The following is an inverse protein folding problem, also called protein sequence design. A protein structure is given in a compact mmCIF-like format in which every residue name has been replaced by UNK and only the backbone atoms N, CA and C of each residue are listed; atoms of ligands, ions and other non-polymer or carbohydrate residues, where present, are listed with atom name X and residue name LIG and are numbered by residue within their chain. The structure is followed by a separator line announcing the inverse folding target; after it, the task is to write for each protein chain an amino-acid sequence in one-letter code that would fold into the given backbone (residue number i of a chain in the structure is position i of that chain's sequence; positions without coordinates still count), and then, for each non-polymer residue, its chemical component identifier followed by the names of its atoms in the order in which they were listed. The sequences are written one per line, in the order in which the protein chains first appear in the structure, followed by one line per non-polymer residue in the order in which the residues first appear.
data_IF_944174813228
#
_entry.id   IF_944174813228
#
_cell.length_a   1.000
_cell.length_b   1.000
_cell.length_c   1.000
_cell.angle_alpha   90.00
_cell.angle_beta   90.00
_cell.angle_gamma   90.00
#
_symmetry.space_group_name_H-M   'P 1'
#
loop_
_entity.id
_entity.type
_entity.pdbx_description
1 polymer ?
#
# COMPACT_ATOMS: atom_id res chain seq x y z
N UNK A 1 -5.03 15.25 19.70
CA UNK A 1 -6.33 14.69 18.93
C UNK A 1 -6.64 13.24 19.35
N UNK A 2 -7.48 12.83 19.78
CA UNK A 2 -7.63 11.66 20.20
C UNK A 2 -7.72 11.03 18.59
N UNK A 3 -7.64 9.28 18.84
CA UNK A 3 -7.67 8.69 17.50
C UNK A 3 -9.33 8.88 16.93
N UNK A 4 -10.27 9.12 17.66
CA UNK A 4 -11.58 9.41 17.37
C UNK A 4 -11.74 10.90 16.84
N UNK A 5 -10.80 11.83 16.55
CA UNK A 5 -10.71 12.70 15.83
C UNK A 5 -9.41 12.26 14.47
N UNK A 6 -10.59 11.98 13.75
CA UNK A 6 -10.49 12.33 12.50
C UNK A 6 -10.61 13.55 11.92
N UNK A 7 -9.43 14.20 11.82
CA UNK A 7 -9.73 15.35 11.29
C UNK A 7 -10.86 15.53 10.04
N UNK A 8 -10.72 14.49 9.06
CA UNK A 8 -11.17 14.27 7.92
C UNK A 8 -12.55 14.26 8.45
N UNK A 9 -12.95 13.53 9.07
CA UNK A 9 -14.36 12.98 9.69
C UNK A 9 -15.40 14.08 9.97
N UNK A 10 -14.93 15.22 10.82
CA UNK A 10 -15.60 16.48 11.42
C UNK A 10 -15.61 17.21 10.67
N UNK A 11 -14.26 17.49 9.77
CA UNK A 11 -14.44 19.22 8.71
C UNK A 11 -15.83 19.05 7.44
N UNK A 12 -16.63 19.07 7.98
CA UNK A 12 -18.19 18.86 7.02
C UNK A 12 -17.92 19.53 5.34
N UNK A 13 -16.35 19.42 5.14
CA UNK A 13 -16.05 20.03 3.70
C UNK A 13 -15.99 18.86 2.54
N UNK A 14 -16.33 19.04 1.97
CA UNK A 14 -16.70 17.96 0.81
C UNK A 14 -15.20 17.62 0.83
N UNK A 15 -14.99 15.56 0.70
CA UNK A 15 -13.61 15.57 -0.20
C UNK A 15 -12.50 15.55 1.02
N UNK A 16 -12.55 16.13 1.93
CA UNK A 16 -11.29 16.15 3.28
C UNK A 16 -11.50 14.42 3.99
N UNK A 17 -12.91 14.21 4.22
CA UNK A 17 -13.37 13.19 4.68
C UNK A 17 -12.86 11.95 5.03
N UNK A 18 -12.23 11.55 3.36
CA UNK A 18 -11.60 10.25 3.29
C UNK A 18 -10.23 9.76 3.50
N UNK A 19 -9.55 10.39 3.54
CA UNK A 19 -8.11 10.41 3.28
C UNK A 19 -7.48 9.02 3.03
N UNK A 20 -8.03 8.62 3.94
CA UNK A 20 -7.40 6.64 4.28
C UNK A 20 -7.72 5.82 5.07
N UNK A 21 -9.60 6.04 4.87
CA UNK A 21 -9.98 4.87 5.90
C UNK A 21 -11.51 4.52 5.29
N UNK A 22 -12.01 5.64 4.24
CA UNK A 22 -13.04 5.38 3.66
C UNK A 22 -14.33 5.83 4.49
N UNK A 23 -15.51 5.12 4.61
CA UNK A 23 -16.57 5.02 5.64
C UNK A 23 -16.98 3.82 6.60
N UNK A 24 -15.64 3.98 7.12
CA UNK A 24 -15.57 3.04 8.51
C UNK A 24 -16.55 3.96 9.36
N UNK A 25 -16.98 3.33 10.08
CA UNK A 25 -17.57 3.90 11.54
C UNK A 25 -16.66 4.17 12.22
N UNK A 26 -17.01 5.10 13.24
CA UNK A 26 -16.38 6.06 14.20
C UNK A 26 -15.38 5.78 14.70
N UNK A 27 -15.32 4.56 15.69
CA UNK A 27 -14.14 3.94 16.11
C UNK A 27 -13.29 3.15 15.45
N UNK A 28 -14.02 2.02 14.32
CA UNK A 28 -12.91 1.74 13.19
C UNK A 28 -12.10 2.69 12.72
N UNK A 29 -12.39 3.71 12.12
CA UNK A 29 -12.27 4.85 11.05
C UNK A 29 -10.70 5.52 11.79
N UNK A 30 -11.04 5.89 13.84
CA UNK A 30 -10.11 6.36 14.39
C UNK A 30 -9.17 5.42 14.61
N UNK A 31 -9.43 3.37 14.78
CA UNK A 31 -8.48 2.72 14.96
C UNK A 31 -7.46 2.65 13.24
N UNK A 32 -8.24 2.47 12.48
CA UNK A 32 -7.33 2.96 10.91
C UNK A 32 -6.74 4.32 10.49
N UNK A 33 -6.87 5.23 10.95
CA UNK A 33 -6.73 6.03 10.95
C UNK A 33 -4.72 6.32 11.48
N UNK A 34 -4.95 5.86 12.92
CA UNK A 34 -3.70 5.52 13.88
C UNK A 34 -2.81 4.64 13.68
N UNK A 35 -3.62 3.23 13.05
CA UNK A 35 -2.69 2.08 12.33
C UNK A 35 -1.69 3.24 10.93
N UNK A 36 -2.54 3.69 10.02
CA UNK A 36 -1.97 3.99 9.33
C UNK A 36 -1.42 5.47 9.14
N UNK A 37 -1.42 5.89 10.26
CA UNK A 37 -0.41 7.25 11.05
C UNK A 37 0.98 6.45 11.03
N UNK A 38 0.49 5.58 11.70
CA UNK A 38 1.78 4.69 12.69
C UNK A 38 2.82 4.06 11.56
N UNK A 39 2.34 2.86 10.08
CA UNK A 39 2.59 2.81 8.95
C UNK A 39 3.25 3.91 8.02
N UNK A 40 3.17 5.17 7.65
CA UNK A 40 3.26 6.34 7.16
C UNK A 40 4.83 6.85 7.80
N UNK A 41 4.57 7.31 8.69
CA UNK A 41 5.19 7.34 10.24
C UNK A 41 6.80 6.59 10.32
N UNK A 42 6.28 5.32 10.63
CA UNK A 42 7.65 4.21 10.43
C UNK A 42 8.44 4.62 9.35
N UNK A 43 7.37 4.13 8.22
CA UNK A 43 8.40 4.04 6.84
C UNK A 43 8.94 5.56 6.40
N UNK A 44 8.32 6.65 6.57
CA UNK A 44 8.72 7.57 6.37
C UNK A 44 10.08 7.96 7.07
N UNK A 45 10.26 7.75 8.60
CA UNK A 45 11.65 8.15 9.60
C UNK A 45 12.66 7.19 8.75
N UNK A 46 12.34 5.67 8.39
CA UNK A 46 13.82 4.79 8.17
C UNK A 46 13.85 4.96 6.74
N UNK A 47 13.02 5.91 5.53
CA UNK A 47 13.76 6.08 4.83
C UNK A 47 14.34 7.29 4.76
N UNK A 48 14.44 8.50 5.57
CA UNK A 48 15.00 9.20 5.87
C UNK A 48 16.53 9.31 6.61
N UNK A 49 16.23 8.21 7.38
CA UNK A 49 17.64 7.81 8.35
C UNK A 49 18.35 6.63 6.95
N UNK A 50 17.88 6.07 6.18
CA UNK A 50 18.36 5.61 5.05
C UNK A 50 18.97 6.20 4.06
N UNK A 51 18.44 7.30 3.72
CA UNK A 51 18.68 8.69 2.56
C UNK A 51 19.91 9.66 3.64
N UNK A 52 20.02 9.66 4.81
CA UNK A 52 20.80 10.88 5.14
C UNK A 52 22.14 10.56 5.24
N UNK A 53 22.77 9.11 4.98
CA UNK A 53 24.33 9.10 4.30
C UNK A 53 24.65 9.79 3.01
N UNK A 54 23.46 10.07 2.07
CA UNK A 54 23.33 10.06 0.80
C UNK A 54 23.14 11.65 0.30
N UNK A 55 23.00 12.57 1.38
CA UNK A 55 22.19 13.78 1.68
C UNK A 55 22.48 14.37 2.83
N UNK A 56 23.15 15.18 2.56
CA UNK A 56 23.51 16.14 3.73
C UNK A 56 23.12 17.52 4.63
N UNK A 57 22.10 17.33 3.61
CA UNK A 57 21.01 18.15 4.14
C UNK A 57 19.90 17.82 5.33
N UNK A 58 20.07 16.61 5.47
CA UNK A 58 18.99 15.95 6.52
C UNK A 58 19.67 15.54 7.79
N UNK A 59 19.56 16.56 8.78
CA UNK A 59 20.20 16.31 9.90
C UNK A 59 18.79 15.98 10.91
N UNK A 60 17.65 15.48 10.40
CA UNK A 60 16.74 14.92 11.62
C UNK A 60 15.25 14.86 11.37
N UNK A 61 15.01 14.39 11.80
CA UNK A 61 12.99 14.26 11.71
C UNK A 61 12.42 14.57 13.04
N UNK A 62 11.18 15.61 13.27
CA UNK A 62 11.21 16.17 14.17
C UNK A 62 9.25 15.74 13.99
N UNK A 63 8.43 13.85 14.08
CA UNK A 63 7.14 13.48 13.72
C UNK A 63 6.18 14.21 14.80
N UNK A 64 5.46 15.10 14.07
CA UNK A 64 3.98 15.21 14.98
C UNK A 64 3.00 14.53 14.88
N UNK A 65 2.04 13.51 15.68
CA UNK A 65 2.70 13.71 17.23
C UNK A 65 1.97 11.88 17.68
N UNK A 66 3.16 11.96 19.02
CA UNK A 66 3.12 10.64 19.10
C UNK A 66 2.45 10.48 20.72
N UNK A 67 1.47 11.22 20.75
CA UNK A 67 0.19 11.30 22.00
C UNK A 67 -0.42 11.64 21.51
N UNK A 68 -1.70 11.77 22.19
CA UNK A 68 -3.03 12.25 21.88
C UNK A 68 -3.14 13.84 22.37
N UNK A 69 -3.49 14.80 21.40
CA UNK A 69 -3.76 16.01 21.56
C UNK A 69 -4.77 16.68 22.75
N UNK A 70 -5.98 15.64 22.68
CA UNK A 70 -6.87 15.71 23.74
C UNK A 70 -6.62 16.03 25.54
N UNK A 71 -6.08 16.81 26.17
CA UNK A 71 -5.56 16.91 27.43
C UNK A 71 -6.72 16.97 29.04
N UNK A 72 -7.65 17.13 28.27
CA UNK A 72 -9.06 17.34 28.97
C UNK A 72 -8.96 15.92 29.96
N UNK A 73 -9.10 16.89 31.33
CA UNK A 73 -8.87 15.23 32.36
C UNK A 73 -7.51 15.12 32.53
N UNK A 74 -6.82 15.39 31.85
CA UNK A 74 -5.44 14.32 32.11
C UNK A 74 -4.64 15.66 33.64
N UNK A 75 -3.90 14.55 34.60
CA UNK A 75 -3.42 15.49 35.53
C UNK A 75 -1.86 15.48 35.98
N UNK A 76 -1.39 14.39 34.94
CA UNK A 76 0.20 14.14 34.81
C UNK A 76 0.24 13.27 33.62
N UNK A 77 1.39 14.03 33.67
CA UNK A 77 2.20 13.25 32.23
C UNK A 77 2.08 11.57 31.88
N UNK A 78 1.80 10.52 33.07
CA UNK A 78 1.82 9.82 33.31
C UNK A 78 0.54 9.01 32.66
N UNK A 79 -0.57 9.72 32.93
CA UNK A 79 -1.50 9.52 32.15
C UNK A 79 -2.26 9.57 31.02
N UNK A 80 -1.10 10.34 29.94
CA UNK A 80 -1.19 10.01 28.53
C UNK A 80 -0.69 8.84 27.86
N UNK A 81 -1.96 8.82 27.32
CA UNK A 81 -1.83 7.11 26.77
C UNK A 81 -0.94 7.62 24.81
N UNK A 82 -0.22 6.95 25.14
CA UNK A 82 0.61 7.35 23.52
C UNK A 82 -0.41 6.34 22.57
N UNK A 83 -0.27 6.82 20.94
CA UNK A 83 -0.67 5.93 20.31
C UNK A 83 0.06 4.74 19.65
N UNK A 84 -0.26 4.07 18.54
CA UNK A 84 0.58 2.90 18.25
C UNK A 84 1.53 3.32 17.34
N UNK A 85 1.86 5.39 17.05
CA UNK A 85 2.63 5.38 16.21
C UNK A 85 4.18 4.94 17.19
N UNK A 86 4.04 5.13 18.80
CA UNK A 86 5.05 5.20 19.51
C UNK A 86 5.78 3.92 19.94
N UNK A 87 5.52 2.88 19.54
CA UNK A 87 5.64 1.98 19.00
C UNK A 87 6.45 1.30 18.10
N UNK A 88 6.04 1.98 16.86
CA UNK A 88 6.90 2.23 15.45
C UNK A 88 8.21 2.69 15.85
N UNK A 89 7.80 3.93 16.72
CA UNK A 89 9.16 4.97 16.57
C UNK A 89 10.28 4.01 17.69
N UNK A 90 10.11 3.37 18.58
CA UNK A 90 10.94 2.34 19.14
C UNK A 90 11.70 2.24 18.67
N UNK A 91 11.10 1.16 17.10
CA UNK A 91 11.44 0.50 16.28
C UNK A 91 12.81 1.70 15.16
N UNK A 92 12.16 2.57 14.77
CA UNK A 92 12.37 3.34 14.06
C UNK A 92 13.76 4.64 14.11
N UNK A 93 13.66 4.35 15.40
CA UNK A 93 14.79 5.62 16.16
C UNK A 93 15.74 4.99 17.16
N UNK A 94 16.21 3.39 16.88
CA UNK A 94 16.92 2.53 17.36
C UNK A 94 18.17 2.98 16.84
N UNK A 95 19.60 3.56 18.20
CA UNK A 95 20.99 3.72 17.41
C UNK A 95 21.30 3.23 16.50
N UNK A 96 20.95 1.58 16.47
CA UNK A 96 21.34 0.90 15.06
C UNK A 96 20.26 0.65 14.87
N UNK A 97 19.82 1.26 13.14
CA UNK A 97 18.61 0.65 12.65
C UNK A 97 18.57 -0.38 11.85
N UNK A 98 17.88 -1.65 11.92
CA UNK A 98 17.46 -2.47 10.63
C UNK A 98 16.57 -1.71 10.26
N UNK A 99 16.06 -1.71 8.81
CA UNK A 99 15.23 -0.98 8.16
C UNK A 99 14.85 -2.17 6.91
N UNK A 100 13.60 -2.04 7.10
CA UNK A 100 13.18 -2.79 5.48
C UNK A 100 13.04 -2.36 4.39
N UNK A 101 13.49 -2.47 3.58
CA UNK A 101 12.54 -2.05 2.10
C UNK A 101 12.13 -2.84 1.46
N UNK A 102 10.72 -2.89 1.67
CA UNK A 102 9.79 -3.49 0.99
C UNK A 102 8.29 -3.15 0.37
N UNK A 103 8.78 -3.10 -0.80
CA UNK A 103 7.73 -2.88 -1.88
C UNK A 103 6.63 -3.42 -1.87
N UNK A 104 7.04 -4.70 -1.45
CA UNK A 104 6.01 -6.04 -1.98
C UNK A 104 5.39 -6.11 -0.79
N UNK A 105 4.57 -5.60 0.00
CA UNK A 105 3.71 -5.89 1.33
C UNK A 105 3.06 -6.49 1.08
N UNK A 106 2.51 -7.49 -0.36
CA UNK A 106 1.53 -8.36 -0.84
C UNK A 106 1.92 -9.17 -1.67
N UNK A 107 1.75 -10.63 -1.20
CA UNK A 107 2.59 -11.33 -2.25
C UNK A 107 2.17 -12.85 -2.54
N UNK A 108 1.89 -13.72 -3.05
CA UNK A 108 1.33 -15.07 -3.19
C UNK A 108 2.58 -16.16 -2.67
N UNK A 109 1.58 -17.01 -1.92
CA UNK A 109 2.53 -18.52 -1.42
C UNK A 109 3.05 -18.41 -2.45
N UNK A 110 4.16 -19.06 -2.45
CA UNK A 110 4.96 -19.92 -4.00
C UNK A 110 6.28 -18.86 -4.68
N UNK A 111 5.90 -17.49 -4.51
CA UNK A 111 6.11 -17.03 -4.72
C UNK A 111 7.74 -16.11 -4.55
N UNK A 112 8.32 -15.52 -5.08
CA UNK A 112 9.86 -15.10 -4.58
C UNK A 112 9.64 -13.30 -3.44
N UNK A 113 10.12 -13.10 -2.97
CA UNK A 113 9.73 -11.82 -2.11
C UNK A 113 11.31 -11.34 -1.80
N UNK A 114 11.16 -9.77 -2.85
CA UNK A 114 12.33 -9.17 -3.45
C UNK A 114 12.20 -7.58 -2.32
N UNK A 115 13.06 -8.15 -0.98
CA UNK A 115 13.68 -6.73 -0.51
C UNK A 115 15.12 -6.41 -0.43
N UNK A 116 15.11 -5.30 0.59
CA UNK A 116 16.32 -5.16 0.78
C UNK A 116 16.26 -4.50 2.59
N UNK A 117 17.67 -5.06 2.87
CA UNK A 117 17.71 -5.08 4.42
C UNK A 117 18.72 -3.70 4.42
N UNK A 118 18.47 -2.67 5.25
CA UNK A 118 19.68 -1.89 5.47
C UNK A 118 20.00 -1.86 7.02
N UNK A 119 21.12 -1.59 7.12
CA UNK A 119 21.95 -1.00 8.17
C UNK A 119 21.74 0.29 8.65
N UNK A 120 21.02 0.98 9.55
CA UNK A 120 21.92 2.76 9.62
C UNK A 120 22.79 2.62 11.26
N UNK A 121 23.91 2.69 11.16
CA UNK A 121 24.49 3.20 12.06
C UNK A 121 24.87 4.80 12.99
N UNK A 122 24.11 4.86 13.97
CA UNK A 122 24.42 6.25 14.71
C UNK A 122 24.84 5.47 16.07
N UNK A 123 25.52 4.44 16.41
CA UNK A 123 26.19 4.19 17.67
C UNK A 123 26.17 5.70 18.73
N UNK A 124 25.68 4.99 19.68
CA UNK A 124 25.60 6.31 20.40
C UNK A 124 27.70 6.25 21.07
N UNK A 125 28.06 5.66 20.56
CA UNK A 125 29.93 5.60 20.89
C UNK A 125 31.02 5.77 19.52
N UNK A 126 29.89 6.31 18.20
CA UNK A 126 30.45 6.51 17.42
C UNK A 126 31.66 4.80 16.72
N UNK A 127 31.19 3.65 17.38
CA UNK A 127 31.54 2.83 16.88
C UNK A 127 31.13 2.21 15.45
N UNK A 128 32.03 1.57 14.06
CA UNK A 128 31.71 1.18 13.19
C UNK A 128 31.58 -0.46 13.31
N UNK A 129 30.36 -0.87 12.82
CA UNK A 129 30.17 -2.13 13.16
C UNK A 129 31.07 -2.86 11.99
N UNK A 130 31.36 -4.26 12.97
CA UNK A 130 32.09 -5.22 12.10
C UNK A 130 31.70 -6.66 12.50
N UNK A 131 31.65 -8.01 11.77
CA UNK A 131 31.26 -8.89 11.81
C UNK A 131 29.46 -8.77 11.84
N UNK A 132 29.17 -8.43 10.93
CA UNK A 132 27.50 -7.91 10.87
C UNK A 132 27.33 -9.14 10.53
N UNK A 133 25.59 -9.98 11.37
CA UNK A 133 24.96 -10.87 10.60
C UNK A 133 23.46 -10.45 10.82
N UNK A 134 23.06 -10.91 9.79
CA UNK A 134 21.47 -10.43 9.54
C UNK A 134 20.46 -11.76 9.61
N UNK A 135 19.86 -12.41 11.16
CA UNK A 135 18.68 -13.10 11.18
C UNK A 135 17.52 -12.80 10.79
N UNK A 136 16.91 -12.95 9.88
CA UNK A 136 15.92 -13.07 9.46
C UNK A 136 14.27 -14.45 9.87
N UNK A 137 13.39 -13.96 9.68
CA UNK A 137 12.35 -14.90 9.66
C UNK A 137 10.72 -14.09 9.25
N UNK A 138 10.18 -15.01 8.71
CA UNK A 138 8.73 -14.62 8.65
C UNK A 138 7.95 -15.52 9.47
N UNK A 139 6.90 -14.42 10.01
CA UNK A 139 5.91 -15.32 11.21
C UNK A 139 4.58 -15.06 11.18
N UNK A 140 3.74 -15.98 11.34
CA UNK A 140 2.51 -15.71 11.40
C UNK A 140 2.01 -15.84 12.71
N UNK A 141 1.56 -15.22 14.06
CA UNK A 141 0.54 -15.36 15.17
C UNK A 141 2.31 -15.98 15.96
N UNK A 142 3.43 -15.46 15.90
CA UNK A 142 4.13 -15.30 16.66
C UNK A 142 5.11 -16.94 16.46
N UNK A 143 4.32 -17.50 15.14
CA UNK A 143 4.86 -18.95 14.84
C UNK A 143 5.66 -18.50 13.81
N UNK A 144 7.06 -18.85 13.34
CA UNK A 144 8.10 -19.02 12.43
C UNK A 144 7.82 -19.95 11.18
N UNK A 145 7.85 -19.58 10.45
CA UNK A 145 7.12 -20.15 8.68
C UNK A 145 8.73 -20.31 8.01
N UNK A 146 9.53 -19.64 7.95
CA UNK A 146 10.52 -19.55 7.16
C UNK A 146 11.65 -18.68 7.86
N UNK A 147 12.85 -19.01 8.09
CA UNK A 147 14.22 -17.86 8.11
C UNK A 147 15.20 -18.75 7.65
N UNK A 148 16.15 -17.33 7.90
CA UNK A 148 17.45 -17.52 7.45
C UNK A 148 18.55 -16.90 7.88
N UNK A 149 19.70 -16.97 7.44
CA UNK A 149 20.94 -15.97 8.15
C UNK A 149 21.94 -15.52 6.93
N UNK A 150 21.99 -14.27 7.12
CA UNK A 150 23.01 -13.39 5.87
C UNK A 150 24.52 -13.23 6.44
N UNK A 151 25.71 -12.83 6.01
CA UNK A 151 26.66 -11.86 6.21
C UNK A 151 26.07 -10.77 5.73
N UNK A 152 26.22 -9.90 6.98
CA UNK A 152 26.13 -8.27 6.37
C UNK A 152 27.45 -7.07 6.40
N UNK A 153 27.19 -6.64 4.84
CA UNK A 153 28.84 -5.54 4.40
C UNK A 153 29.20 -4.61 6.11
N UNK A 154 30.32 -4.45 6.51
CA UNK A 154 31.02 -3.70 7.02
C UNK A 154 29.84 -2.12 7.22
N UNK A 155 29.58 -1.82 8.39
CA UNK A 155 28.90 -0.73 8.28
C UNK A 155 29.77 0.73 9.33
N UNK A 156 29.88 1.32 8.70
CA UNK A 156 30.87 2.95 9.43
C UNK A 156 30.40 3.61 10.39
N UNK A 157 30.67 4.04 10.60
CA UNK A 157 29.67 5.35 12.32
C UNK A 157 29.10 6.65 11.38
N UNK A 158 27.58 6.45 11.90
CA UNK A 158 27.49 7.50 10.52
C UNK A 158 27.00 7.26 9.05
N UNK A 159 27.46 5.84 8.86
CA UNK A 159 26.96 5.15 7.13
C UNK A 159 25.79 4.42 7.32
N UNK A 160 25.54 3.72 6.13
CA UNK A 160 24.68 2.76 6.08
C UNK A 160 24.93 1.68 5.10
N UNK A 161 24.49 0.37 5.42
CA UNK A 161 24.93 -0.78 4.46
C UNK A 161 23.73 -1.22 3.81
N UNK A 162 23.88 -1.75 2.89
CA UNK A 162 22.30 -2.92 2.50
C UNK A 162 22.90 -3.70 2.04
N UNK A 163 22.09 -5.01 2.04
CA UNK A 163 21.84 -6.34 1.72
C UNK A 163 20.72 -6.51 0.67
N UNK A 164 20.63 -7.01 -0.80
CA UNK A 164 19.76 -7.60 -0.97
C UNK A 164 19.34 -9.12 -0.75
N UNK A 165 17.95 -9.32 -0.49
CA UNK A 165 17.83 -10.75 -0.29
C UNK A 165 16.38 -11.22 -1.21
N UNK A 166 16.63 -12.07 -1.79
CA UNK A 166 15.33 -13.33 -2.11
C UNK A 166 14.96 -13.90 -1.26
N UNK A 167 13.50 -13.91 -1.11
CA UNK A 167 13.06 -15.08 -0.04
C UNK A 167 11.78 -15.87 -0.54
N UNK A 168 12.34 -16.65 -0.76
CA UNK A 168 11.10 -18.26 -1.44
C UNK A 168 10.25 -18.19 -0.42
N UNK A 169 9.14 -17.51 -0.94
CA UNK A 169 7.28 -17.98 0.29
C UNK A 169 7.27 -19.31 -0.12
N UNK A 170 7.25 -20.01 0.85
CA UNK A 170 6.77 -21.25 0.74
C UNK A 170 5.47 -21.71 0.10
N UNK A 171 4.98 -22.75 -0.96
CA UNK A 171 3.93 -22.54 -1.86
C UNK A 171 2.68 -23.21 -1.10
N UNK A 172 2.71 -23.48 0.19
CA UNK A 172 1.74 -24.75 1.53
C UNK A 172 1.23 -23.29 2.63
N UNK A 173 1.46 -22.42 2.56
CA UNK A 173 1.36 -21.01 3.62
C UNK A 173 0.12 -20.56 3.40
N UNK A 174 -1.03 -20.73 4.25
CA UNK A 174 -2.48 -20.26 4.06
C UNK A 174 -2.03 -18.33 4.05
N UNK A 175 -3.39 -18.27 3.63
CA UNK A 175 -3.83 -17.01 3.22
C UNK A 175 -3.60 -16.00 4.72
N UNK A 176 -3.13 -14.23 4.82
CA UNK A 176 -3.30 -14.20 5.81
C UNK A 176 -1.91 -13.04 6.19
N UNK A 177 -2.41 -12.43 7.19
CA UNK A 177 -0.82 -11.23 7.76
C UNK A 177 0.17 -12.20 8.28
N UNK A 178 1.28 -11.60 8.05
CA UNK A 178 2.98 -11.49 8.43
C UNK A 178 3.20 -10.80 8.97
N UNK A 179 4.22 -11.28 9.22
CA UNK A 179 5.60 -10.15 9.65
C UNK A 179 7.25 -10.88 9.33
N UNK A 180 7.58 -10.40 8.36
CA UNK A 180 9.10 -10.11 7.95
C UNK A 180 9.86 -9.33 9.12
N UNK A 181 10.69 -10.39 10.10
CA UNK A 181 11.20 -9.67 11.51
C UNK A 181 12.26 -9.70 11.00
N UNK A 182 13.90 -9.17 11.77
CA UNK A 182 14.66 -9.53 11.23
C UNK A 182 15.48 -8.77 12.92
N UNK A 183 17.09 -9.45 13.06
CA UNK A 183 17.50 -8.91 14.34
C UNK A 183 19.21 -8.71 13.22
N UNK A 184 19.85 -7.71 14.21
CA UNK A 184 21.21 -7.19 13.31
C UNK A 184 21.90 -8.00 14.80
N UNK A 185 22.96 -8.85 14.68
CA UNK A 185 23.97 -8.83 15.52
C UNK A 185 25.63 -8.33 14.80
N UNK A 186 26.27 -7.91 15.68
CA UNK A 186 27.57 -7.16 15.65
C UNK A 186 28.42 -7.74 16.61
N UNK A 187 29.59 -8.40 15.94
CA UNK A 187 30.60 -9.61 17.17
C UNK A 187 29.56 -10.15 17.98
N UNK A 188 28.68 -11.17 17.38
CA UNK A 188 28.02 -11.41 18.66
C UNK A 188 26.98 -11.31 19.10
N UNK A 189 26.75 -9.60 19.71
CA UNK A 189 25.85 -9.17 20.14
C UNK A 189 24.28 -8.57 19.17
N UNK A 190 23.40 -9.03 19.45
CA UNK A 190 22.40 -8.45 18.99
C UNK A 190 22.32 -6.62 19.68
N UNK A 191 22.19 -6.23 18.46
CA UNK A 191 22.14 -4.81 18.28
C UNK A 191 20.98 -3.67 17.60
N UNK A 192 19.90 -4.68 17.13
CA UNK A 192 19.33 -3.78 16.28
C UNK A 192 17.93 -5.04 16.32
N UNK A 193 16.54 -4.03 16.18
CA UNK A 193 15.38 -5.51 15.85
C UNK A 193 14.63 -4.64 14.80
N UNK A 194 14.18 -5.15 13.80
CA UNK A 194 12.56 -4.14 13.38
C UNK A 194 11.96 -5.92 12.74
N UNK A 195 10.67 -4.96 12.18
CA UNK A 195 9.35 -5.65 11.71
C UNK A 195 8.91 -5.04 10.48
N UNK A 196 8.75 -5.43 9.26
CA UNK A 196 7.48 -5.49 8.54
C UNK A 196 6.31 -6.37 8.25
N UNK A 197 5.37 -5.00 7.86
CA UNK A 197 3.94 -5.88 7.53
C UNK A 197 4.26 -6.45 5.96
N UNK A 198 3.57 -8.13 6.04
CA UNK A 198 3.20 -8.88 5.02
C UNK A 198 1.93 -9.36 4.70
N UNK A 199 1.69 -9.17 3.60
CA UNK A 199 -0.10 -10.20 3.26
C UNK A 199 0.70 -11.41 2.48
N UNK A 200 0.49 -12.43 2.72
CA UNK A 200 0.59 -13.42 1.77
C UNK A 200 -0.68 -14.49 1.38
N UNK A 201 -1.06 -14.59 0.41
CA UNK A 201 -2.36 -14.72 -0.35
C UNK A 201 -1.88 -16.49 -0.41
N UNK A 202 -2.79 -17.42 -0.29
CA UNK A 202 -2.22 -18.77 -0.22
C UNK A 202 -3.26 -19.01 -1.44
N UNK A 203 -3.06 -20.67 -1.25
CA UNK A 203 -3.92 -21.41 -2.23
C UNK A 203 -5.40 -20.83 -2.43
N UNK A 204 -5.60 -21.10 -0.91
CA UNK A 204 -6.88 -20.87 -0.38
C UNK A 204 -7.87 -19.34 -0.76
N UNK A 205 -7.37 -18.52 -1.05
CA UNK A 205 -7.36 -17.39 -1.08
C UNK A 205 -8.04 -17.54 -2.96
N UNK A 206 -7.64 -17.85 -3.64
CA UNK A 206 -8.25 -18.03 -5.14
C UNK A 206 -9.43 -19.22 -5.09
N UNK A 207 -9.75 -20.28 -4.39
CA UNK A 207 -10.40 -21.67 -3.53
C UNK A 207 -11.85 -21.02 -4.29
N UNK A 208 -12.26 -19.90 -4.41
CA UNK A 208 -13.79 -19.68 -4.69
C UNK A 208 -14.05 -18.81 -6.03
N UNK A 209 -13.04 -19.50 -6.90
CA UNK A 209 -13.14 -18.60 -8.40
C UNK A 209 -14.07 -19.74 -9.04
N UNK A 210 -15.29 -19.26 -9.43
CA UNK A 210 -16.68 -19.98 -10.21
C UNK A 210 -16.15 -20.15 -11.59
N UNK A 211 -15.45 -21.36 -11.85
CA UNK A 211 -14.93 -21.51 -13.25
C UNK A 211 -15.57 -21.45 -14.57
N UNK A 212 -16.97 -21.85 -14.10
CA UNK A 212 -18.20 -22.00 -15.15
C UNK A 212 -18.74 -20.67 -15.05
N UNK A 213 -18.48 -19.34 -14.92
CA UNK A 213 -18.83 -18.07 -15.05
C UNK A 213 -17.72 -17.17 -16.21
N UNK A 214 -18.68 -17.27 -17.72
CA UNK A 214 -17.51 -16.52 -18.47
C UNK A 214 -17.15 -14.75 -18.49
N UNK A 215 -16.48 -14.43 -18.47
CA UNK A 215 -15.93 -13.31 -18.30
C UNK A 215 -15.70 -12.43 -19.44
N UNK A 216 -16.54 -11.64 -19.83
CA UNK A 216 -16.20 -10.89 -21.42
C UNK A 216 -15.12 -9.52 -20.74
N UNK A 217 -13.94 -9.68 -21.44
CA UNK A 217 -12.84 -8.95 -21.67
C UNK A 217 -12.56 -7.75 -22.32
N UNK A 218 -12.90 -6.73 -22.53
CA UNK A 218 -12.46 -5.63 -23.29
C UNK A 218 -11.40 -5.18 -22.78
N UNK A 219 -10.02 -5.89 -23.73
CA UNK A 219 -8.43 -4.88 -23.74
C UNK A 219 -8.19 -4.53 -24.48
N UNK A 220 -7.86 -3.42 -24.84
CA UNK A 220 -7.30 -3.26 -25.87
C UNK A 220 -5.85 -2.60 -25.91
N UNK A 221 -5.19 -2.98 -24.77
CA UNK A 221 -3.65 -2.55 -24.62
C UNK A 221 -3.05 -3.85 -25.40
N UNK A 222 -1.83 -3.23 -25.84
CA UNK A 222 -0.86 -4.41 -26.62
C UNK A 222 -0.40 -5.62 -25.78
N UNK A 223 -0.55 -5.44 -24.24
CA UNK A 223 0.00 -6.34 -23.41
C UNK A 223 -0.78 -7.05 -23.18
N UNK A 224 -2.26 -6.87 -22.70
CA UNK A 224 -3.81 -7.67 -22.60
C UNK A 224 -3.11 -7.82 -21.48
N UNK A 225 -2.82 -6.93 -20.29
CA UNK A 225 -2.40 -7.06 -18.84
C UNK A 225 -3.59 -7.89 -17.96
N UNK A 226 -4.80 -7.06 -18.69
CA UNK A 226 -5.85 -7.73 -17.66
C UNK A 226 -6.67 -9.07 -18.09
N UNK A 227 -6.40 -9.01 -19.18
CA UNK A 227 -7.07 -10.50 -19.82
C UNK A 227 -5.79 -11.40 -19.35
N UNK A 228 -4.97 -11.70 -19.75
CA UNK A 228 -3.61 -12.35 -19.27
C UNK A 228 -3.44 -12.33 -17.69
N UNK A 229 -4.20 -11.39 -16.55
CA UNK A 229 -3.89 -11.78 -15.52
C UNK A 229 -5.36 -12.31 -15.30
N UNK A 230 -6.19 -12.15 -15.56
CA UNK A 230 -7.80 -13.29 -15.69
C UNK A 230 -7.30 -14.71 -15.71
N UNK A 231 -6.74 -14.65 -17.05
CA UNK A 231 -6.29 -16.13 -17.23
C UNK A 231 -5.41 -16.53 -16.36
N UNK A 232 -4.52 -16.27 -15.95
CA UNK A 232 -3.40 -16.64 -15.49
C UNK A 232 -4.31 -17.09 -14.08
N UNK A 233 -5.12 -16.25 -13.24
CA UNK A 233 -5.97 -16.71 -12.08
C UNK A 233 -7.45 -17.68 -11.99
N UNK A 234 -7.22 -18.48 -13.22
CA UNK A 234 -8.68 -19.53 -13.72
C UNK A 234 -9.76 -19.42 -13.88
N UNK A 235 -9.82 -17.71 -14.62
CA UNK A 235 -11.10 -17.81 -14.68
C UNK A 235 -11.22 -17.87 -16.51
N UNK A 236 -12.82 -18.30 -16.60
CA UNK A 236 -13.11 -18.54 -17.93
C UNK A 236 -13.01 -16.86 -18.69
N UNK A 237 -12.44 -16.65 -19.69
CA UNK A 237 -12.39 -15.23 -20.26
C UNK A 237 -12.87 -15.63 -21.55
N UNK A 238 -13.79 -14.69 -21.87
CA UNK A 238 -13.96 -14.28 -23.76
C UNK A 238 -13.24 -13.09 -23.98
N UNK A 239 -12.08 -12.46 -25.10
CA UNK A 239 -11.75 -11.17 -25.12
C UNK A 239 -12.89 -10.58 -25.94
N UNK A 240 -13.30 -9.55 -25.94
CA UNK A 240 -14.61 -9.22 -26.83
C UNK A 240 -14.14 -7.31 -27.54
N UNK A 241 -14.08 -7.23 -28.86
CA UNK A 241 -13.74 -5.60 -29.66
C UNK A 241 -15.05 -5.08 -29.39
N UNK A 242 -16.01 -5.47 -29.38
CA UNK A 242 -17.83 -4.64 -29.14
C UNK A 242 -18.27 -5.21 -28.21
N UNK A 243 -19.10 -4.08 -27.86
CA UNK A 243 -20.12 -4.59 -27.13
C UNK A 243 -21.22 -5.20 -27.38
N UNK A 244 -21.28 -5.16 -28.34
CA UNK A 244 -22.15 -5.90 -29.60
C UNK A 244 -22.39 -7.43 -29.13
N UNK A 245 -20.77 -7.90 -29.21
CA UNK A 245 -20.04 -9.22 -28.58
C UNK A 245 -21.14 -9.88 -27.14
N UNK A 246 -21.23 -8.91 -26.68
CA UNK A 246 -21.33 -9.57 -24.94
C UNK A 246 -23.00 -10.26 -25.55
N UNK A 247 -23.02 -11.40 -24.09
CA UNK A 247 -24.52 -12.17 -23.84
C UNK A 247 -24.93 -11.43 -22.98
N UNK A 248 -26.17 -11.57 -22.99
CA UNK A 248 -27.33 -10.86 -21.73
C UNK A 248 -26.87 -11.47 -20.65
N UNK A 249 -26.90 -11.20 -19.38
CA UNK A 249 -26.70 -11.52 -18.08
C UNK A 249 -24.77 -11.81 -17.69
N UNK A 250 -23.99 -11.75 -18.46
CA UNK A 250 -22.90 -11.61 -18.54
C UNK A 250 -21.52 -10.81 -17.97
N UNK A 251 -20.61 -10.76 -17.27
CA UNK A 251 -20.12 -9.70 -17.11
C UNK A 251 -19.05 -9.03 -17.85
N UNK A 252 -18.91 -7.27 -18.53
CA UNK A 252 -17.80 -7.21 -19.14
C UNK A 252 -16.50 -6.50 -17.95
N UNK A 253 -15.25 -6.68 -18.02
CA UNK A 253 -14.50 -6.22 -17.67
C UNK A 253 -13.64 -5.41 -18.63
N UNK A 254 -13.63 -3.87 -18.23
CA UNK A 254 -12.95 -3.06 -18.93
C UNK A 254 -11.46 -3.25 -18.47
N UNK A 255 -10.56 -3.76 -19.30
CA UNK A 255 -9.47 -3.41 -18.57
C UNK A 255 -8.68 -2.23 -18.44
N UNK A 256 -7.55 -2.28 -17.80
CA UNK A 256 -6.33 -0.89 -17.34
C UNK A 256 -6.58 -0.37 -18.44
N UNK A 257 -6.60 1.09 -18.67
CA UNK A 257 -6.24 1.72 -19.91
C UNK A 257 -6.54 1.22 -21.41
N UNK A 258 -8.08 0.95 -20.89
CA UNK A 258 -8.88 0.07 -22.15
C UNK A 258 -9.77 1.03 -22.59
N UNK A 259 -10.25 2.09 -21.90
CA UNK A 259 -11.08 3.09 -22.62
C UNK A 259 -10.26 3.82 -23.78
N UNK A 260 -11.24 3.79 -24.69
CA UNK A 260 -10.83 4.62 -26.04
C UNK A 260 -12.00 5.21 -26.67
N UNK A 261 -11.78 5.81 -27.83
CA UNK A 261 -12.83 6.27 -28.68
C UNK A 261 -13.96 5.54 -29.27
N UNK A 262 -13.63 4.28 -29.58
CA UNK A 262 -14.23 2.99 -29.93
C UNK A 262 -15.41 2.61 -28.93
N UNK A 263 -15.19 3.03 -27.67
CA UNK A 263 -16.25 2.52 -26.49
C UNK A 263 -16.82 3.61 -26.24
N UNK A 264 -16.29 5.34 -26.35
CA UNK A 264 -17.09 6.53 -26.03
C UNK A 264 -18.19 6.10 -27.09
N UNK A 265 -18.02 5.97 -28.58
CA UNK A 265 -19.36 5.60 -29.14
C UNK A 265 -20.45 4.49 -29.05
N UNK A 266 -19.42 3.62 -28.21
CA UNK A 266 -20.32 2.19 -28.04
C UNK A 266 -21.60 2.65 -26.31
N UNK A 267 -21.44 4.16 -26.11
CA UNK A 267 -22.02 3.72 -24.89
C UNK A 267 -23.55 3.81 -24.90
N UNK A 268 -24.41 3.95 -25.52
CA UNK A 268 -25.48 3.55 -26.00
C UNK A 268 -25.88 2.28 -25.63
N UNK A 269 -24.86 1.41 -26.10
CA UNK A 269 -25.06 -0.48 -25.97
C UNK A 269 -24.49 -0.56 -24.81
N UNK A 270 -23.34 -0.26 -24.09
CA UNK A 270 -23.28 -0.32 -22.93
C UNK A 270 -24.49 0.09 -21.92
N UNK A 271 -25.03 1.75 -21.76
CA UNK A 271 -26.34 1.64 -21.28
C UNK A 271 -27.46 0.29 -21.59
N UNK A 272 -27.42 0.01 -22.40
CA UNK A 272 -28.80 -1.02 -23.19
C UNK A 272 -28.14 -2.31 -22.57
N UNK A 273 -26.98 -2.73 -22.14
CA UNK A 273 -26.56 -3.91 -21.82
C UNK A 273 -27.12 -4.34 -20.47
N UNK A 274 -26.68 -3.11 -19.68
CA UNK A 274 -26.33 -2.63 -18.06
C UNK A 274 -28.17 -3.12 -17.70
N UNK A 275 -28.92 -1.93 -18.68
CA UNK A 275 -30.62 -2.12 -18.59
C UNK A 275 -31.13 -3.37 -18.57
N UNK A 276 -30.57 -4.63 -19.17
CA UNK A 276 -30.88 -5.24 -19.56
C UNK A 276 -29.96 -7.04 -18.31
N UNK A 277 -29.97 -6.43 -17.20
CA UNK A 277 -29.01 -7.23 -16.18
C UNK A 277 -27.70 -7.45 -16.62
N UNK A 278 -27.18 -7.20 -17.44
CA UNK A 278 -25.64 -7.19 -17.18
C UNK A 278 -24.31 -5.81 -16.83
N UNK A 279 -23.17 -6.48 -15.91
CA UNK A 279 -22.88 -5.99 -14.95
C UNK A 279 -21.33 -5.83 -15.65
N UNK A 280 -20.93 -4.51 -15.14
CA UNK A 280 -19.42 -3.52 -15.93
C UNK A 280 -18.17 -3.75 -14.65
N UNK A 281 -17.15 -4.14 -14.85
CA UNK A 281 -16.39 -4.40 -13.65
C UNK A 281 -15.29 -3.35 -15.09
N UNK A 282 -15.09 -1.74 -14.38
CA UNK A 282 -14.06 -0.68 -15.11
C UNK A 282 -13.26 -0.86 -14.31
N UNK A 283 -11.80 -1.03 -14.75
CA UNK A 283 -10.78 -0.87 -14.18
C UNK A 283 -10.15 0.04 -13.97
N UNK A 284 -9.08 0.71 -13.49
CA UNK A 284 -8.17 2.13 -13.82
C UNK A 284 -8.36 2.71 -15.70
N UNK A 285 -8.16 3.69 -15.48
CA UNK A 285 -8.14 4.22 -17.07
C UNK A 285 -7.43 5.46 -17.07
N UNK A 286 -6.97 5.50 -18.19
CA UNK A 286 -5.60 7.11 -18.20
C UNK A 286 -6.63 8.31 -18.50
N UNK A 287 -7.70 8.04 -19.04
CA UNK A 287 -8.73 8.89 -20.25
C UNK A 287 -9.77 9.09 -18.98
N UNK A 288 -9.70 10.46 -18.91
CA UNK A 288 -10.55 11.19 -17.74
C UNK A 288 -11.87 11.74 -18.40
N UNK A 289 -11.82 12.01 -19.65
CA UNK A 289 -12.66 13.05 -20.34
C UNK A 289 -13.58 11.81 -21.18
N UNK A 290 -13.77 10.38 -20.59
CA UNK A 290 -14.64 9.16 -21.44
C UNK A 290 -16.11 9.72 -21.39
N UNK A 291 -16.73 9.61 -22.19
CA UNK A 291 -18.21 9.40 -22.30
C UNK A 291 -18.69 9.10 -21.15
N UNK A 292 -19.94 9.64 -20.05
CA UNK A 292 -20.44 8.58 -18.90
C UNK A 292 -21.68 8.53 -19.01
N UNK A 293 -22.37 8.74 -20.39
CA UNK A 293 -23.63 8.44 -20.21
C UNK A 293 -24.08 7.22 -20.22
N UNK A 294 -23.55 6.25 -20.47
CA UNK A 294 -24.14 4.72 -20.23
C UNK A 294 -23.93 4.29 -18.25
N UNK A 295 -23.29 5.40 -17.52
CA UNK A 295 -23.30 4.86 -16.08
C UNK A 295 -24.48 5.52 -15.31
N UNK A 296 -24.98 4.50 -14.38
CA UNK A 296 -26.28 5.07 -13.66
C UNK A 296 -25.72 6.31 -12.40
N UNK A 297 -24.58 6.24 -12.17
CA UNK A 297 -23.88 7.14 -11.55
C UNK A 297 -23.24 8.39 -12.35
N UNK A 298 -23.03 9.73 -11.63
CA UNK A 298 -22.00 10.16 -12.20
C UNK A 298 -20.42 9.77 -11.52
N UNK A 299 -19.64 9.69 -12.14
CA UNK A 299 -18.26 9.38 -12.01
C UNK A 299 -17.16 10.81 -11.91
N UNK A 300 -16.74 11.58 -11.07
CA UNK A 300 -15.96 12.78 -10.89
C UNK A 300 -14.51 12.69 -10.80
N UNK A 301 -13.71 12.55 -11.41
CA UNK A 301 -12.34 12.24 -11.90
C UNK A 301 -11.62 13.72 -10.93
N UNK A 302 -11.55 13.70 -9.60
CA UNK A 302 -10.44 14.80 -9.13
C UNK A 302 -8.89 14.56 -9.59
N UNK A 303 -8.78 15.64 -10.32
CA UNK A 303 -7.36 15.63 -10.39
C UNK A 303 -7.04 16.96 -9.80
N UNK A 304 -5.64 16.59 -8.45
CA UNK A 304 -5.52 17.87 -7.63
C UNK A 304 -4.08 18.68 -8.66
N UNK A 305 -4.97 19.76 -9.16
CA UNK A 305 -3.85 20.25 -9.62
C UNK A 305 -2.53 21.05 -8.62
N UNK A 306 -1.43 20.84 -9.33
CA UNK A 306 -0.39 21.81 -8.40
C UNK A 306 -0.69 23.00 -8.28
N UNK A 307 -1.59 23.83 -8.40
CA UNK A 307 -2.51 24.89 -8.53
C UNK A 307 -3.37 25.34 -7.31
N UNK A 308 -3.82 23.86 -6.45
CA UNK A 308 -5.11 24.05 -5.75
C UNK A 308 -4.47 24.91 -4.58
N UNK A 309 -4.94 25.95 -4.00
CA UNK A 309 -5.03 26.95 -3.03
C UNK A 309 -4.21 26.36 -1.81
N UNK A 310 -5.35 24.90 -1.75
CA UNK A 310 -5.30 24.36 -0.24
C UNK A 310 -4.37 23.65 0.14
N UNK A 311 -3.39 22.91 -1.45
CA UNK A 311 -2.35 22.65 -0.86
C UNK A 311 -1.17 23.46 -0.53
N UNK A 312 -0.93 23.62 0.34
CA UNK A 312 0.63 24.86 0.61
C UNK A 312 1.72 24.39 0.23
N UNK A 313 1.57 23.16 -0.44
CA UNK A 313 2.85 22.84 -0.94
C UNK A 313 2.61 21.75 -1.88
N UNK A 314 3.58 21.72 -3.12
CA UNK A 314 3.29 20.97 -4.34
C UNK A 314 3.81 19.77 -3.92
N UNK A 315 5.06 19.57 -2.62
CA UNK A 315 5.33 18.18 -2.45
C UNK A 315 4.05 17.67 -1.54
N UNK A 316 3.05 18.15 -1.18
CA UNK A 316 1.73 17.48 -0.55
C UNK A 316 0.74 17.54 -1.60
N UNK A 317 0.38 17.53 -2.45
CA UNK A 317 0.28 17.15 -3.45
C UNK A 317 0.14 15.70 -3.88
N UNK A 318 -0.66 14.88 -3.10
CA UNK A 318 -0.72 13.48 -2.97
C UNK A 318 -0.93 13.01 -4.37
N UNK A 319 0.07 11.79 -4.83
CA UNK A 319 -0.37 11.52 -5.82
C UNK A 319 -1.64 10.29 -5.85
N UNK A 320 -2.69 11.18 -6.02
CA UNK A 320 -3.94 10.46 -6.08
C UNK A 320 -3.29 8.68 -6.53
N UNK A 321 -3.56 7.48 -5.81
CA UNK A 321 -3.24 6.19 -5.87
C UNK A 321 -2.36 5.40 -5.12
N UNK A 322 -1.85 5.99 -4.14
CA UNK A 322 -0.61 5.24 -3.08
C UNK A 322 -1.72 4.38 -2.33
N UNK A 323 -3.13 4.68 -1.76
CA UNK A 323 -3.49 3.92 -1.05
C UNK A 323 -5.80 4.24 -1.84
N UNK A 324 -5.91 2.71 -1.99
CA UNK A 324 -7.43 3.17 -2.54
C UNK A 324 -8.07 3.05 -1.29
N UNK A 325 -9.08 4.60 -0.77
CA UNK A 325 -9.86 4.08 -0.05
C UNK A 325 -11.28 3.40 -0.49
N UNK A 326 -12.10 2.46 0.61
CA UNK A 326 -13.49 1.86 0.57
C UNK A 326 -14.39 2.66 1.09
N UNK A 327 -15.09 2.83 0.13
CA UNK A 327 -16.53 3.90 0.24
C UNK A 327 -17.55 2.99 1.19
N UNK A 328 -17.85 1.72 0.82
CA UNK A 328 -18.35 1.04 1.04
C UNK A 328 -17.81 -0.13 1.98
N UNK A 329 -16.80 -0.35 3.23
CA UNK A 329 -16.21 -1.59 3.48
C UNK A 329 -16.60 -2.72 3.55
N UNK A 330 -17.82 -2.31 3.71
CA UNK A 330 -18.58 -4.09 4.25
C UNK A 330 -19.82 -3.99 3.01
N UNK A 331 -19.75 -4.04 2.17
CA UNK A 331 -20.09 -3.77 0.51
C UNK A 331 -19.82 -5.57 0.11
N UNK A 332 -20.74 -6.50 -0.16
CA UNK A 332 -20.36 -8.05 -0.02
C UNK A 332 -19.16 -7.93 -1.36
N UNK A 333 -18.43 -7.17 -2.02
CA UNK A 333 -17.68 -7.18 -3.00
C UNK A 333 -16.34 -7.11 -2.30
N UNK A 334 -16.14 -6.51 -1.13
CA UNK A 334 -14.93 -6.32 -0.22
C UNK A 334 -15.24 -7.44 1.04
N UNK A 335 -16.02 -8.45 0.80
CA UNK A 335 -15.77 -9.56 1.87
C UNK A 335 -14.34 -10.37 1.44
N UNK A 336 -13.99 -10.03 2.95
CA UNK A 336 -12.01 -10.79 2.77
C UNK A 336 -11.13 -9.89 2.38
N UNK A 337 -11.98 -8.91 2.30
CA UNK A 337 -10.55 -7.47 1.51
C UNK A 337 -10.87 -6.97 3.08
N UNK A 338 -9.36 -6.19 3.32
CA UNK A 338 -9.37 -5.11 4.30
C UNK A 338 -8.87 -4.14 3.75
N UNK A 339 -8.58 -2.41 4.26
CA UNK A 339 -7.94 -1.54 3.72
C UNK A 339 -6.36 -1.36 4.25
N UNK A 340 -5.88 -2.18 4.25
CA UNK A 340 -4.46 -2.62 4.56
C UNK A 340 -3.68 -3.15 3.20
N UNK A 341 -4.93 -3.93 2.56
CA UNK A 341 -4.71 -5.12 1.13
C UNK A 341 -4.41 -3.87 -0.08
N UNK A 342 -4.92 -2.48 0.45
CA UNK A 342 -5.32 -1.62 -0.85
C UNK A 342 -4.19 -0.16 -0.48
N UNK A 343 -3.01 -0.47 -0.33
CA UNK A 343 -2.00 0.11 0.40
C UNK A 343 -0.75 0.41 -0.83
N UNK A 344 -0.24 1.28 -1.29
CA UNK A 344 0.83 0.92 -2.30
C UNK A 344 0.47 0.27 -3.59
N UNK A 345 -0.46 0.77 -4.16
CA UNK A 345 -1.38 0.73 -5.22
C UNK A 345 -1.26 1.20 -6.33
N UNK A 346 0.04 2.60 -6.27
CA UNK A 346 -0.37 3.08 -7.60
C UNK A 346 1.55 2.42 -8.46
N UNK A 347 1.07 2.77 -9.23
CA UNK A 347 2.07 2.69 -10.29
C UNK A 347 3.06 3.33 -10.63
N UNK A 348 4.24 3.06 -10.10
CA UNK A 348 5.23 3.57 -9.73
C UNK A 348 6.42 4.31 -11.31
N UNK A 349 6.01 3.25 -12.15
CA UNK A 349 6.26 3.30 -13.55
C UNK A 349 6.31 4.88 -14.39
N UNK A 350 4.87 5.25 -13.80
CA UNK A 350 4.19 6.31 -14.36
C UNK A 350 4.70 7.49 -14.24
N UNK A 351 5.36 7.67 -13.22
CA UNK A 351 6.03 8.92 -12.53
C UNK A 351 6.91 9.78 -13.72
N UNK A 352 6.99 10.87 -13.80
CA UNK A 352 7.88 11.51 -14.60
C UNK A 352 8.52 13.07 -13.83
N UNK A 353 9.38 12.43 -13.32
CA UNK A 353 10.53 13.54 -12.10
C UNK A 353 10.83 14.77 -12.72
N UNK A 354 10.97 14.63 -14.24
CA UNK A 354 10.73 16.08 -14.64
C UNK A 354 9.88 17.05 -14.68
N UNK A 355 8.44 16.50 -14.47
CA UNK A 355 7.17 17.12 -14.30
C UNK A 355 6.97 17.82 -12.57
N UNK A 356 7.69 17.07 -11.93
CA UNK A 356 6.75 16.78 -10.28
C UNK A 356 7.95 16.83 -9.29
N UNK A 357 9.04 17.17 -9.71
CA UNK A 357 10.45 17.89 -8.45
C UNK A 357 10.64 16.52 -7.63
N UNK A 358 10.27 15.44 -7.15
CA UNK A 358 10.24 14.87 -5.60
C UNK A 358 9.75 13.22 -6.56
N UNK A 359 10.36 12.17 -6.26
CA UNK A 359 9.98 11.04 -6.52
C UNK A 359 8.83 11.36 -5.17
N UNK A 360 7.52 10.16 -5.30
CA UNK A 360 6.04 10.21 -4.31
C UNK A 360 7.16 8.90 -3.26
N UNK A 361 7.53 9.21 -2.11
CA UNK A 361 7.76 8.81 -1.05
C UNK A 361 6.85 7.34 -1.01
N UNK A 362 6.87 6.50 -1.21
CA UNK A 362 6.33 5.18 -1.06
C UNK A 362 6.34 4.37 -0.10
#
# INVERSE_FOLDING_TARGET
IDGRFNLCSRTKQPGSQKCWTGHLPDTEQAEAAMAYQAFVLKNATELFRRLRSQNDCLAGTMPFTIVFHNWDGVKSFAEMKPKPVAGQYQLSYQPILLSWENWQSQIYAGNKLSVVAHVVNDDDYCNALSDVRLHWWIEQEGRKVISGENEFPFVPYYGTGKLPLTINIPPNLLTGDYLLKGEIYSKGKKVSYNESELFIAGKDWNSAVDATATISVYDTTPEQQTLNCLKRNGYSVKPVRSITELTQNSTLVIGKNSWNDNLDRQTGELKAYINKGGRIICLEQDKTDFNQSWSPIKIEFLQHSNNDPVYLSPSLAYKDGMNINLERPYHPIFKGLNPRMFRLWSDYTSYDESKNGFPAIY
#
